data_IF_322296836113
#
_entry.id   IF_322296836113
#
_cell.length_a   1.000
_cell.length_b   1.000
_cell.length_c   1.000
_cell.angle_alpha   90.00
_cell.angle_beta   90.00
_cell.angle_gamma   90.00
#
_symmetry.space_group_name_H-M   'P 1'
#
loop_
_entity.id
_entity.type
_entity.pdbx_description
1 polymer ?
#
# COMPACT_ATOMS: atom_id res chain seq x y z
N UNK A 1 -34.16 -6.25 -3.25
CA UNK A 1 -33.44 -6.70 -2.63
C UNK A 1 -32.37 -7.40 -3.67
N UNK A 2 -32.78 -7.58 -4.73
CA UNK A 2 -31.54 -7.46 -5.82
C UNK A 2 -30.63 -6.07 -5.75
N UNK A 3 -31.37 -5.12 -5.54
CA UNK A 3 -30.58 -3.80 -5.75
C UNK A 3 -29.27 -3.19 -4.82
N UNK A 4 -30.06 -3.79 -3.51
CA UNK A 4 -29.08 -3.98 -2.19
C UNK A 4 -27.83 -5.06 -2.32
N UNK A 5 -28.28 -6.04 -3.07
CA UNK A 5 -27.31 -7.32 -3.38
C UNK A 5 -26.05 -6.86 -4.19
N UNK A 6 -26.64 -5.79 -5.50
CA UNK A 6 -25.74 -5.08 -6.50
C UNK A 6 -24.65 -3.84 -5.82
N UNK A 7 -25.08 -3.29 -4.94
CA UNK A 7 -24.64 -2.25 -4.19
C UNK A 7 -23.45 -2.84 -3.02
N UNK A 8 -24.07 -3.84 -2.87
CA UNK A 8 -22.86 -4.63 -1.74
C UNK A 8 -21.72 -5.27 -2.51
N UNK A 9 -21.93 -5.59 -3.56
CA UNK A 9 -20.74 -6.42 -4.84
C UNK A 9 -20.27 -5.33 -5.40
N UNK A 10 -20.62 -3.81 -5.12
CA UNK A 10 -20.07 -3.17 -6.24
C UNK A 10 -18.96 -2.02 -4.74
N UNK A 11 -19.03 -2.41 -3.61
CA UNK A 11 -18.72 -1.94 -2.86
C UNK A 11 -17.43 -2.72 -2.49
N UNK A 12 -16.80 -4.11 -2.82
CA UNK A 12 -16.21 -5.14 -2.57
C UNK A 12 -14.98 -4.85 -3.39
N UNK A 13 -15.29 -4.29 -4.55
CA UNK A 13 -14.52 -4.53 -6.11
C UNK A 13 -13.39 -3.77 -5.78
N UNK A 14 -11.61 -3.67 -6.25
CA UNK A 14 -10.67 -2.96 -6.00
C UNK A 14 -11.07 -1.87 -7.13
N UNK A 15 -10.45 -0.89 -6.88
CA UNK A 15 -10.87 0.33 -8.38
C UNK A 15 -10.64 0.09 -9.28
N UNK A 16 -11.53 0.24 -10.31
CA UNK A 16 -12.01 -0.39 -11.28
C UNK A 16 -11.03 -0.64 -12.52
N UNK A 17 -10.94 -2.08 -12.39
CA UNK A 17 -9.69 -2.59 -13.40
C UNK A 17 -10.58 -2.21 -14.89
N UNK A 18 -10.85 -1.77 -15.79
CA UNK A 18 -11.17 -1.24 -16.69
C UNK A 18 -9.99 -1.60 -18.11
N UNK A 19 -9.41 -3.16 -18.07
CA UNK A 19 -8.96 -3.77 -18.78
C UNK A 19 -7.04 -3.15 -19.42
N UNK A 20 -7.28 -1.80 -18.97
CA UNK A 20 -5.57 -1.46 -19.31
C UNK A 20 -5.21 -1.29 -17.95
N UNK A 21 -3.73 -1.55 -17.83
CA UNK A 21 -3.45 -1.57 -16.77
C UNK A 21 -3.15 0.03 -16.65
N UNK A 22 -3.03 0.69 -15.31
CA UNK A 22 -2.83 2.37 -15.44
C UNK A 22 -1.61 2.72 -14.52
N UNK A 23 -1.30 3.78 -14.33
CA UNK A 23 -0.18 4.16 -14.05
C UNK A 23 0.00 4.65 -12.14
N UNK A 24 0.77 4.01 -11.50
CA UNK A 24 0.49 4.69 -10.35
C UNK A 24 -0.02 6.67 -9.96
N UNK A 25 -0.84 6.34 -8.75
CA UNK A 25 -1.71 8.24 -8.52
C UNK A 25 -0.94 9.12 -8.42
N UNK A 26 0.41 9.21 -7.83
CA UNK A 26 1.52 9.43 -7.68
C UNK A 26 2.99 9.25 -7.87
N UNK A 27 3.53 10.33 -8.22
CA UNK A 27 5.23 10.08 -8.57
C UNK A 27 5.89 9.52 -7.75
N UNK A 28 6.83 8.61 -7.82
CA UNK A 28 8.19 8.46 -6.69
C UNK A 28 8.69 9.36 -5.96
N UNK A 29 8.71 10.49 -6.98
CA UNK A 29 9.43 11.79 -6.26
C UNK A 29 8.57 12.71 -5.66
N UNK A 30 6.70 12.59 -6.00
CA UNK A 30 6.14 13.43 -5.27
C UNK A 30 6.07 13.05 -3.71
N UNK A 31 6.97 13.05 -2.77
CA UNK A 31 6.52 12.16 -1.89
C UNK A 31 6.76 13.62 -0.84
N UNK A 32 7.68 14.76 -1.20
CA UNK A 32 7.27 16.18 -1.08
C UNK A 32 5.77 16.71 -0.01
N UNK A 33 5.04 15.94 -1.21
CA UNK A 33 3.48 16.48 -0.83
C UNK A 33 3.07 15.76 0.38
N UNK A 34 3.32 14.71 0.79
CA UNK A 34 3.01 14.03 1.81
C UNK A 34 4.45 13.99 2.58
N UNK A 35 5.17 14.96 2.91
CA UNK A 35 5.81 15.18 4.09
C UNK A 35 5.74 14.17 5.34
N UNK A 36 4.35 14.56 5.76
CA UNK A 36 4.18 13.83 7.41
C UNK A 36 4.75 12.41 7.05
N UNK A 37 3.86 11.69 6.10
CA UNK A 37 4.15 10.12 5.87
C UNK A 37 5.72 10.09 5.47
N UNK A 38 6.34 10.71 4.69
CA UNK A 38 7.45 10.70 3.98
C UNK A 38 8.60 10.73 5.48
N UNK A 39 8.56 11.93 6.39
CA UNK A 39 9.29 11.48 7.06
C UNK A 39 9.29 10.45 8.38
N UNK A 40 7.83 10.33 8.42
CA UNK A 40 7.81 8.76 9.72
C UNK A 40 8.17 7.65 8.87
N UNK A 41 8.29 7.59 7.02
CA UNK A 41 9.17 6.34 6.82
C UNK A 41 10.25 6.69 6.58
N UNK A 42 10.85 7.25 7.31
CA UNK A 42 12.64 7.98 6.80
C UNK A 42 13.15 7.04 8.27
N UNK A 43 11.88 8.08 9.41
CA UNK A 43 12.63 7.41 11.11
C UNK A 43 12.08 5.83 11.28
N UNK A 44 10.93 5.37 10.73
CA UNK A 44 10.35 4.52 11.06
C UNK A 44 9.64 3.40 9.90
N UNK A 45 10.97 2.76 8.99
CA UNK A 45 10.16 2.44 8.05
C UNK A 45 9.73 1.06 8.43
N UNK A 46 10.06 0.67 9.16
CA UNK A 46 9.54 -0.62 9.22
C UNK A 46 8.13 -0.70 9.66
N UNK A 47 7.57 0.42 10.50
CA UNK A 47 6.65 0.83 10.77
C UNK A 47 5.10 0.74 9.60
N UNK A 48 5.97 1.56 9.24
CA UNK A 48 5.02 1.72 7.53
C UNK A 48 4.64 0.86 6.93
N UNK A 49 5.80 0.01 6.74
CA UNK A 49 5.66 -0.96 5.93
C UNK A 49 4.25 -2.09 6.37
N UNK A 50 4.51 -2.37 7.90
CA UNK A 50 3.84 -3.26 8.71
C UNK A 50 2.19 -2.53 8.77
N UNK A 51 2.35 -1.44 8.83
CA UNK A 51 1.05 -0.50 8.66
C UNK A 51 0.22 -0.78 6.74
N UNK A 52 0.91 -0.63 5.99
CA UNK A 52 0.85 -0.78 4.60
C UNK A 52 0.30 -2.39 4.32
N UNK A 53 0.87 -3.00 4.90
CA UNK A 53 0.77 -4.02 4.67
C UNK A 53 -0.35 -4.86 5.50
N UNK A 54 -0.75 -4.57 6.13
CA UNK A 54 -2.51 -4.44 7.31
C UNK A 54 -2.97 -4.19 6.91
N UNK A 55 -3.57 -2.77 6.37
CA UNK A 55 -4.51 -2.06 5.77
C UNK A 55 -4.44 -2.75 4.36
N UNK A 56 -3.77 -3.43 3.62
CA UNK A 56 -3.55 -4.02 2.34
C UNK A 56 -4.07 -5.66 2.80
N UNK A 57 -3.84 -6.01 3.24
CA UNK A 57 -4.51 -7.86 3.51
C UNK A 57 -4.81 -7.73 4.07
N UNK A 58 -6.16 -6.49 4.98
CA UNK A 58 -7.80 -6.38 5.57
C UNK A 58 -8.27 -5.92 4.72
N UNK A 59 -8.07 -5.03 3.54
CA UNK A 59 -8.67 -4.46 2.16
C UNK A 59 -8.65 -6.15 1.56
N UNK A 60 -7.97 -7.00 1.12
CA UNK A 60 -7.56 -8.37 0.69
C UNK A 60 -9.17 -9.42 1.01
N UNK A 61 -8.43 -9.52 2.48
CA UNK A 61 -9.58 -10.09 3.07
C UNK A 61 -10.88 -10.09 3.43
N UNK A 62 -11.29 -8.75 3.92
CA UNK A 62 -12.29 -8.20 4.43
C UNK A 62 -13.35 -7.13 3.30
N UNK A 63 -12.75 -6.83 1.99
CA UNK A 63 -13.30 -6.08 0.99
C UNK A 63 -13.42 -4.45 1.60
N UNK A 64 -13.00 -4.23 3.24
CA UNK A 64 -13.23 -3.04 3.59
C UNK A 64 -12.03 -2.53 4.33
N UNK A 65 -11.74 -0.88 4.60
CA UNK A 65 -10.41 -0.13 5.05
C UNK A 65 -10.87 -1.28 6.86
N UNK A 66 -9.18 -1.01 7.29
CA UNK A 66 -9.23 -1.61 8.16
C UNK A 66 -9.69 -0.48 9.55
N UNK A 67 -10.68 -0.92 10.07
CA UNK A 67 -11.04 0.02 11.19
C UNK A 67 -9.73 1.04 11.98
N UNK A 68 -8.81 0.32 12.55
CA UNK A 68 -7.81 0.89 13.53
C UNK A 68 -7.09 1.84 12.43
N UNK A 69 -6.65 1.58 10.77
CA UNK A 69 -6.12 1.72 10.41
C UNK A 69 -4.42 1.52 10.29
N UNK A 70 -4.31 0.51 10.85
CA UNK A 70 -2.94 -0.36 10.75
C UNK A 70 -1.97 -0.37 12.21
N UNK A 71 -1.83 -1.03 12.58
CA UNK A 71 -1.09 -1.58 13.84
C UNK A 71 0.15 -0.97 13.63
N UNK A 72 0.63 -0.15 14.56
CA UNK A 72 1.87 0.20 15.02
C UNK A 72 3.36 -0.98 14.77
N UNK A 73 3.28 -2.16 15.41
CA UNK A 73 4.38 -3.59 15.64
C UNK A 73 3.16 -4.65 15.72
N UNK A 74 3.17 -4.63 14.22
CA UNK A 74 2.76 -5.89 13.31
C UNK A 74 3.74 -7.05 13.12
N UNK A 75 3.57 -8.56 12.88
CA UNK A 75 4.29 -9.17 12.37
C UNK A 75 4.98 -8.68 11.11
N UNK A 76 4.34 -8.01 10.70
CA UNK A 76 4.95 -7.30 9.14
C UNK A 76 6.08 -6.04 9.61
N UNK A 77 5.51 -5.91 10.38
CA UNK A 77 6.68 -4.73 11.42
C UNK A 77 8.11 -5.01 11.73
N UNK A 78 8.27 -6.43 12.16
CA UNK A 78 8.86 -7.21 13.20
C UNK A 78 9.75 -7.55 12.32
N UNK A 79 9.23 -8.04 11.00
CA UNK A 79 9.92 -8.89 10.03
C UNK A 79 10.84 -8.27 9.34
N UNK A 80 10.03 -6.66 8.93
CA UNK A 80 11.33 -5.70 8.41
C UNK A 80 12.16 -5.10 9.02
N UNK A 81 11.68 -5.08 10.54
CA UNK A 81 13.13 -4.41 11.43
C UNK A 81 13.92 -5.41 11.44
N UNK A 82 13.52 -6.75 11.75
CA UNK A 82 14.42 -8.05 12.15
C UNK A 82 15.45 -8.05 10.21
N UNK A 83 15.02 -8.01 9.50
CA UNK A 83 15.19 -8.39 7.90
C UNK A 83 15.83 -6.99 7.99
N UNK A 84 15.43 -6.09 7.73
CA UNK A 84 16.60 -4.51 7.95
C UNK A 84 18.12 -4.61 8.91
N UNK A 85 17.77 -4.65 9.88
CA UNK A 85 18.90 -4.65 10.90
C UNK A 85 19.97 -5.64 10.60
N UNK A 86 19.65 -6.98 10.34
CA UNK A 86 20.59 -8.02 10.76
C UNK A 86 20.64 -8.56 8.92
N UNK A 87 20.10 -8.18 8.27
CA UNK A 87 20.62 -8.77 7.06
C UNK A 87 20.67 -7.58 5.81
N UNK A 88 20.08 -6.37 5.93
CA UNK A 88 19.62 -5.11 4.98
C UNK A 88 18.81 -5.71 3.76
N UNK A 89 17.97 -6.87 3.97
CA UNK A 89 17.29 -7.35 2.65
C UNK A 89 15.50 -6.45 3.22
N UNK A 90 15.62 -5.78 3.81
CA UNK A 90 13.97 -4.92 4.01
C UNK A 90 13.71 -4.46 3.21
N UNK A 91 14.45 -4.00 1.79
CA UNK A 91 13.61 -3.80 0.30
C UNK A 91 12.89 -5.02 -0.23
N UNK A 92 13.45 -6.06 0.04
CA UNK A 92 12.57 -6.96 -0.52
C UNK A 92 11.12 -7.13 -0.26
N UNK A 93 11.00 -7.19 1.41
CA UNK A 93 9.72 -7.13 1.84
C UNK A 93 9.06 -6.00 0.67
N UNK A 94 9.40 -4.69 1.07
CA UNK A 94 9.55 -3.31 0.51
C UNK A 94 8.70 -3.80 -1.29
N UNK A 95 9.78 -4.46 -1.96
CA UNK A 95 9.36 -4.79 -3.01
C UNK A 95 8.16 -5.56 -3.43
N UNK A 96 7.92 -6.52 -2.41
CA UNK A 96 6.59 -7.86 -2.51
C UNK A 96 5.40 -6.87 -2.18
N UNK A 97 5.63 -5.99 -1.41
CA UNK A 97 4.40 -5.38 -0.88
C UNK A 97 3.98 -4.25 -2.07
N UNK A 98 5.04 -3.62 -2.77
CA UNK A 98 4.75 -2.93 -3.89
C UNK A 98 4.26 -3.92 -4.78
N UNK A 99 4.68 -4.65 -5.38
CA UNK A 99 4.02 -6.07 -5.73
C UNK A 99 2.64 -6.34 -5.72
N UNK A 100 2.29 -6.67 -4.88
CA UNK A 100 0.91 -7.06 -4.51
C UNK A 100 0.01 -5.83 -4.37
N UNK A 101 0.48 -4.44 -4.03
CA UNK A 101 -0.14 -3.11 -4.23
C UNK A 101 -0.80 -3.14 -6.00
N UNK A 102 0.39 -3.22 -6.59
CA UNK A 102 0.31 -3.24 -8.27
C UNK A 102 -0.49 -4.45 -8.54
N UNK A 103 -0.70 -5.58 -8.48
CA UNK A 103 -1.72 -6.07 -8.27
C UNK A 103 -3.13 -6.37 -8.18
N UNK A 104 -3.64 -6.01 -6.85
CA UNK A 104 -4.54 -5.34 -6.53
C UNK A 104 -5.13 -4.11 -7.24
N UNK A 105 -4.65 -3.48 -7.72
CA UNK A 105 -5.11 -1.76 -8.63
C UNK A 105 -4.62 -2.01 -9.88
N UNK A 106 -4.37 -3.22 -10.92
CA UNK A 106 -3.62 -3.23 -12.02
C UNK A 106 -2.52 -2.44 -12.04
N UNK A 107 -1.99 -2.05 -11.27
CA UNK A 107 -0.79 -0.77 -11.80
C UNK A 107 0.03 -1.64 -12.80
N UNK A 108 0.94 -0.82 -13.65
CA UNK A 108 1.68 -0.96 -14.96
C UNK A 108 3.13 -1.33 -14.08
N UNK A 109 4.18 -2.19 -14.74
CA UNK A 109 5.54 -2.11 -14.61
C UNK A 109 6.34 -3.49 -14.30
N UNK A 110 7.27 -3.49 -13.52
CA UNK A 110 7.46 -5.15 -12.48
C UNK A 110 8.45 -4.71 -11.68
N UNK A 111 8.87 -6.15 -11.21
CA UNK A 111 9.89 -6.31 -9.96
C UNK A 111 10.99 -5.60 -10.00
N UNK A 112 11.67 -5.79 -11.03
CA UNK A 112 12.74 -5.03 -11.49
C UNK A 112 12.77 -2.96 -10.98
N UNK A 113 11.59 -2.66 -11.55
CA UNK A 113 11.15 -1.26 -11.53
C UNK A 113 10.68 -1.01 -9.87
N UNK A 114 10.46 -2.24 -9.36
CA UNK A 114 10.03 -1.84 -7.78
C UNK A 114 11.61 -2.39 -6.80
N UNK A 115 12.32 -3.08 -7.35
CA UNK A 115 13.62 -3.28 -6.79
C UNK A 115 14.27 -1.42 -6.48
N UNK A 116 14.39 -1.35 -8.13
CA UNK A 116 15.29 -0.03 -8.19
C UNK A 116 14.29 0.60 -7.62
N UNK A 117 13.13 1.42 -7.42
CA UNK A 117 12.55 2.41 -6.58
C UNK A 117 12.32 2.18 -4.97
N UNK A 118 12.53 1.01 -4.13
CA UNK A 118 13.03 0.47 -3.25
C UNK A 118 14.30 1.04 -2.88
N UNK A 119 15.14 0.79 -3.53
CA UNK A 119 16.51 1.03 -3.65
C UNK A 119 16.85 2.96 -3.46
N UNK A 120 16.18 3.37 -4.45
CA UNK A 120 16.61 4.82 -4.68
C UNK A 120 16.23 5.62 -3.69
N UNK A 121 14.76 5.38 -3.34
CA UNK A 121 14.25 6.02 -1.95
C UNK A 121 13.19 5.24 -1.21
N UNK A 122 13.24 3.90 -0.48
CA UNK A 122 12.68 3.67 0.19
C UNK A 122 11.37 4.11 1.07
N UNK A 123 11.58 5.48 2.01
CA UNK A 123 10.56 6.17 1.73
C UNK A 123 9.58 6.46 1.16
N UNK A 124 10.07 7.03 -0.06
CA UNK A 124 8.97 7.40 -1.07
C UNK A 124 8.62 6.03 -1.73
N UNK A 125 9.10 5.23 -1.73
CA UNK A 125 8.44 3.71 -2.40
C UNK A 125 6.87 3.27 -1.04
N UNK A 126 7.71 3.63 0.35
CA UNK A 126 6.68 3.41 1.30
C UNK A 126 5.34 4.24 1.53
N UNK A 127 5.96 5.70 1.42
CA UNK A 127 4.46 6.59 1.39
C UNK A 127 3.95 6.18 -0.34
N UNK A 128 4.47 6.39 -1.31
CA UNK A 128 3.48 5.55 -2.61
C UNK A 128 2.97 4.95 -2.44
N UNK A 129 2.79 3.63 -1.54
CA UNK A 129 2.34 2.52 -1.50
C UNK A 129 1.15 2.96 -0.32
N UNK A 130 1.66 3.46 0.75
CA UNK A 130 0.82 4.18 2.17
C UNK A 130 -0.36 5.01 1.15
N UNK A 131 -0.19 6.04 0.18
CA UNK A 131 -0.98 7.05 -0.45
C UNK A 131 -2.49 6.25 -1.50
N UNK A 132 -1.38 5.10 -1.75
CA UNK A 132 -2.58 4.07 -3.12
C UNK A 132 -3.48 3.54 -2.29
N UNK A 133 -2.86 2.83 -0.97
CA UNK A 133 -4.01 2.09 -0.38
C UNK A 133 -5.29 3.12 0.15
N UNK A 134 -4.51 4.32 0.86
CA UNK A 134 -5.81 5.34 1.10
C UNK A 134 -6.42 6.04 -0.06
N UNK A 135 -6.33 6.11 -1.19
CA UNK A 135 -7.08 6.16 -1.96
C UNK A 135 -8.17 5.29 -1.89
N UNK A 136 -8.13 3.77 -1.95
CA UNK A 136 -9.18 2.88 -2.07
C UNK A 136 -9.50 3.37 -0.98
N UNK A 137 -9.50 3.07 0.25
CA UNK A 137 -10.04 3.94 1.68
C UNK A 137 -11.03 4.96 1.93
N UNK A 138 -10.26 6.11 1.29
CA UNK A 138 -10.84 6.87 1.00
C UNK A 138 -12.18 7.08 0.18
N UNK A 139 -12.63 6.05 -0.62
CA UNK A 139 -13.85 5.77 -1.79
C UNK A 139 -14.78 5.22 -0.83
N UNK A 140 -14.43 4.48 0.30
CA UNK A 140 -15.77 4.18 1.21
C UNK A 140 -15.72 5.42 2.25
N UNK A 141 -15.14 6.08 2.39
CA UNK A 141 -15.33 7.35 3.38
C UNK A 141 -16.16 8.34 2.35
N UNK A 142 -16.42 8.63 0.91
CA UNK A 142 -17.44 9.15 0.49
C UNK A 142 -18.48 8.32 0.31
N UNK A 143 -19.06 7.84 0.91
CA UNK A 143 -20.31 6.70 0.90
C UNK A 143 -21.62 7.04 2.26
N UNK A 144 -20.75 8.11 2.62
CA UNK A 144 -21.69 8.74 3.79
C UNK A 144 -21.87 10.23 3.84
#
# INVERSE_FOLDING_TARGET
MAYQQQQHYQSQQPMPTMGMQREWSHGLCGCFEACGTFCYACWCPCIVHGKNKQRLNHLNNNGTPDPDGGSCCSGACWGHCILTAFAGLGCILQCMNRGEVRGRYGIEGGGCGDCCASWCCAACDLTQVSREIELEEKSFGQRY
#
